data_IF_948694133850
#
_entry.id   IF_948694133850
#
_cell.length_a   1.000
_cell.length_b   1.000
_cell.length_c   1.000
_cell.angle_alpha   90.00
_cell.angle_beta   90.00
_cell.angle_gamma   90.00
#
_symmetry.space_group_name_H-M   'P 1'
#
loop_
_entity.id
_entity.type
_entity.pdbx_description
1 polymer ?
#
# COMPACT_ATOMS: atom_id res chain seq x y z
N UNK A 1 -67.71 53.33 -51.41
CA UNK A 1 -67.77 52.13 -52.11
C UNK A 1 -66.96 51.59 -52.72
N UNK A 2 -67.72 50.12 -52.82
CA UNK A 2 -66.63 49.26 -53.22
C UNK A 2 -65.45 48.75 -52.50
N UNK A 3 -66.00 47.21 -51.93
CA UNK A 3 -65.07 46.24 -51.39
C UNK A 3 -64.78 45.52 -53.07
N UNK A 4 -64.36 44.31 -52.91
CA UNK A 4 -62.61 43.95 -52.51
C UNK A 4 -61.98 43.40 -53.42
N UNK A 5 -61.11 42.25 -53.63
CA UNK A 5 -60.25 41.83 -54.06
C UNK A 5 -59.20 40.61 -53.43
N UNK A 6 -59.49 39.56 -52.84
CA UNK A 6 -58.97 39.13 -52.65
C UNK A 6 -57.26 38.14 -53.25
N UNK A 7 -56.38 37.73 -52.75
CA UNK A 7 -55.50 36.64 -53.59
C UNK A 7 -54.60 36.28 -52.59
N UNK A 8 -54.71 34.79 -52.20
CA UNK A 8 -53.92 33.94 -50.96
C UNK A 8 -53.18 33.31 -52.19
N UNK A 9 -51.82 33.48 -51.39
CA UNK A 9 -50.84 32.46 -50.63
C UNK A 9 -49.65 32.29 -51.27
N UNK A 10 -48.31 31.62 -50.72
CA UNK A 10 -47.84 31.08 -49.39
C UNK A 10 -46.32 32.29 -48.72
N UNK A 11 -46.67 32.23 -47.33
CA UNK A 11 -45.63 32.33 -46.66
C UNK A 11 -44.11 31.17 -47.61
N UNK A 12 -42.88 31.95 -46.69
CA UNK A 12 -41.66 31.30 -45.56
C UNK A 12 -41.14 32.00 -45.36
N UNK A 13 -41.07 31.96 -43.98
CA UNK A 13 -40.24 33.18 -43.35
C UNK A 13 -38.82 32.02 -42.89
N UNK A 14 -37.79 32.51 -43.77
CA UNK A 14 -36.66 31.68 -43.32
C UNK A 14 -35.60 33.10 -42.04
N UNK A 15 -35.78 33.38 -41.23
CA UNK A 15 -34.99 33.82 -40.07
C UNK A 15 -33.57 32.91 -40.20
N UNK A 16 -32.18 33.57 -40.39
CA UNK A 16 -30.86 33.32 -40.43
C UNK A 16 -30.64 32.45 -38.70
N UNK A 17 -30.34 31.23 -38.04
CA UNK A 17 -29.97 31.30 -37.15
C UNK A 17 -28.85 31.03 -37.45
N UNK A 18 -27.74 31.72 -37.21
CA UNK A 18 -26.13 31.31 -37.15
C UNK A 18 -25.74 30.43 -35.79
N UNK A 19 -25.89 28.40 -35.87
CA UNK A 19 -25.64 27.88 -34.89
C UNK A 19 -23.89 28.18 -34.95
N UNK A 20 -23.13 29.01 -34.33
CA UNK A 20 -21.75 28.12 -34.44
C UNK A 20 -21.62 26.90 -33.40
N UNK A 21 -21.35 25.91 -34.21
CA UNK A 21 -21.04 24.46 -33.83
C UNK A 21 -19.63 24.66 -33.26
N UNK A 22 -19.27 24.77 -31.58
CA UNK A 22 -18.62 24.70 -31.21
C UNK A 22 -18.28 23.27 -31.48
N UNK A 23 -17.25 22.61 -32.40
CA UNK A 23 -16.64 21.33 -32.12
C UNK A 23 -15.50 21.50 -31.55
N UNK A 24 -15.85 21.25 -30.31
CA UNK A 24 -14.78 20.20 -29.36
C UNK A 24 -14.19 18.99 -29.74
N UNK A 25 -12.77 19.30 -30.31
CA UNK A 25 -11.87 17.87 -31.03
C UNK A 25 -11.46 17.55 -29.97
N UNK A 26 -12.80 16.99 -29.04
CA UNK A 26 -11.63 15.57 -28.43
C UNK A 26 -10.86 14.86 -28.79
N UNK A 27 -9.61 15.04 -29.40
CA UNK A 27 -8.84 14.16 -30.04
C UNK A 27 -8.32 13.08 -29.04
N UNK A 28 -8.94 11.54 -29.27
CA UNK A 28 -8.75 10.34 -28.90
C UNK A 28 -7.34 10.93 -27.78
N UNK A 29 -7.58 10.72 -27.12
CA UNK A 29 -6.55 10.73 -25.92
C UNK A 29 -5.83 9.40 -25.81
N UNK A 30 -4.74 8.73 -26.17
CA UNK A 30 -4.09 7.85 -26.54
C UNK A 30 -4.29 7.30 -24.68
N UNK A 31 -5.31 6.24 -24.68
CA UNK A 31 -5.59 5.19 -23.54
C UNK A 31 -3.86 5.30 -23.19
N UNK A 32 -3.71 4.91 -22.02
CA UNK A 32 -2.47 4.31 -21.36
C UNK A 32 -2.40 3.31 -21.43
N UNK A 33 -0.78 2.49 -22.07
CA UNK A 33 -0.56 1.49 -22.02
C UNK A 33 -1.09 0.74 -21.40
N UNK A 34 -1.57 -0.30 -21.23
CA UNK A 34 -2.67 -1.28 -20.22
C UNK A 34 -1.34 -1.98 -19.09
N UNK A 35 -1.54 -2.32 -17.90
CA UNK A 35 -0.84 -3.49 -17.10
C UNK A 35 -0.67 -4.51 -17.88
N UNK A 36 0.93 -4.82 -17.86
CA UNK A 36 1.14 -6.70 -17.99
C UNK A 36 0.45 -7.17 -16.81
N UNK A 37 0.02 -7.84 -17.06
CA UNK A 37 -0.28 -9.45 -16.09
C UNK A 37 0.21 -10.33 -16.03
N UNK A 38 1.14 -10.98 -15.09
CA UNK A 38 1.56 -12.31 -14.65
C UNK A 38 0.94 -13.29 -13.44
N UNK A 39 0.96 -14.34 -13.85
CA UNK A 39 0.62 -15.25 -12.38
C UNK A 39 1.91 -15.44 -11.56
N UNK A 40 1.32 -14.98 -10.37
CA UNK A 40 2.25 -15.16 -9.51
C UNK A 40 3.04 -16.34 -9.18
N UNK A 41 4.33 -16.84 -9.24
CA UNK A 41 4.48 -18.21 -8.96
C UNK A 41 5.22 -18.50 -7.71
N UNK A 42 4.59 -19.53 -6.44
CA UNK A 42 5.19 -19.66 -5.22
C UNK A 42 5.75 -21.05 -5.04
N UNK A 43 5.89 -21.67 -6.23
CA UNK A 43 6.27 -23.61 -6.05
C UNK A 43 7.72 -23.63 -6.20
N UNK A 44 8.09 -22.22 -6.99
CA UNK A 44 10.13 -22.40 -7.21
C UNK A 44 10.55 -22.89 -5.74
N UNK A 45 11.85 -23.03 -5.96
CA UNK A 45 12.90 -22.66 -5.12
C UNK A 45 13.43 -21.13 -5.00
N UNK A 46 13.06 -20.08 -4.09
CA UNK A 46 13.46 -19.16 -3.63
C UNK A 46 15.32 -19.30 -4.01
N UNK A 47 15.70 -18.49 -5.18
CA UNK A 47 17.39 -18.55 -5.25
C UNK A 47 17.67 -17.15 -3.79
N UNK A 48 19.10 -17.51 -3.76
CA UNK A 48 19.65 -16.41 -2.40
C UNK A 48 20.14 -15.34 -2.84
N UNK A 49 20.10 -14.99 -4.38
CA UNK A 49 20.01 -13.72 -4.99
C UNK A 49 19.61 -13.10 -6.23
N UNK A 50 18.76 -12.49 -6.57
CA UNK A 50 18.62 -12.09 -7.72
C UNK A 50 19.82 -11.49 -8.49
N UNK A 51 19.50 -11.42 -10.23
CA UNK A 51 20.32 -10.87 -11.06
C UNK A 51 20.07 -9.60 -10.85
N UNK A 52 21.06 -8.64 -11.44
CA UNK A 52 20.98 -7.44 -11.78
C UNK A 52 19.53 -6.96 -13.00
N UNK A 53 19.50 -8.12 -13.57
CA UNK A 53 18.84 -7.65 -14.45
C UNK A 53 17.50 -8.28 -14.86
N UNK A 54 17.28 -9.08 -13.46
CA UNK A 54 15.61 -9.27 -13.33
C UNK A 54 14.36 -8.40 -13.36
N UNK A 55 13.80 -8.72 -14.14
CA UNK A 55 12.37 -7.72 -14.22
C UNK A 55 11.57 -7.85 -13.14
N UNK A 56 10.83 -6.96 -13.01
CA UNK A 56 9.86 -7.06 -12.03
C UNK A 56 9.20 -8.50 -11.55
N UNK A 57 8.57 -9.22 -12.37
CA UNK A 57 8.01 -10.41 -12.32
C UNK A 57 8.86 -11.44 -11.85
N UNK A 58 10.15 -11.04 -12.07
CA UNK A 58 11.33 -12.34 -11.55
C UNK A 58 11.26 -11.61 -10.24
N UNK A 59 10.94 -10.57 -9.92
CA UNK A 59 11.27 -10.07 -8.45
C UNK A 59 9.80 -10.51 -7.47
N UNK A 60 8.77 -10.20 -8.33
CA UNK A 60 7.50 -11.02 -7.78
C UNK A 60 7.71 -12.64 -7.38
N UNK A 61 7.86 -13.67 -7.85
CA UNK A 61 8.11 -14.41 -8.25
C UNK A 61 9.35 -15.08 -6.67
N UNK A 62 10.12 -15.00 -6.74
CA UNK A 62 11.39 -14.87 -5.98
C UNK A 62 11.15 -14.38 -4.59
N UNK A 63 10.00 -12.91 -4.45
CA UNK A 63 9.51 -12.68 -3.06
C UNK A 63 8.65 -13.56 -2.71
N UNK A 64 7.57 -13.96 -3.63
CA UNK A 64 6.80 -14.91 -3.22
C UNK A 64 7.04 -15.89 -2.79
N UNK A 65 7.59 -16.78 -3.31
CA UNK A 65 8.63 -18.19 -3.20
C UNK A 65 8.94 -17.84 -1.40
N UNK A 66 10.06 -17.18 -1.23
CA UNK A 66 10.41 -16.56 -0.13
C UNK A 66 9.82 -16.77 1.27
N UNK A 67 8.73 -15.32 0.50
CA UNK A 67 7.53 -15.46 1.89
C UNK A 67 7.04 -16.51 2.16
N UNK A 68 6.55 -17.70 1.77
CA UNK A 68 6.20 -18.72 1.59
C UNK A 68 6.78 -19.87 2.28
N UNK A 69 7.97 -19.76 2.21
CA UNK A 69 9.14 -21.04 2.25
C UNK A 69 10.16 -20.74 3.45
N UNK A 70 9.69 -19.32 3.69
CA UNK A 70 11.01 -19.01 4.75
C UNK A 70 9.99 -17.77 5.80
N UNK A 71 8.89 -17.18 5.80
CA UNK A 71 8.31 -16.30 6.79
C UNK A 71 6.68 -16.91 6.86
N UNK A 72 6.71 -18.28 6.59
CA UNK A 72 5.38 -18.87 6.64
C UNK A 72 3.88 -18.08 6.24
N UNK A 73 4.28 -17.60 4.94
CA UNK A 73 3.45 -16.61 4.65
C UNK A 73 3.19 -16.93 3.58
N UNK A 74 1.56 -17.23 3.29
CA UNK A 74 0.38 -17.71 2.34
C UNK A 74 -0.09 -16.36 1.80
N UNK A 75 0.00 -16.93 0.30
CA UNK A 75 -1.08 -15.78 -0.94
C UNK A 75 -1.92 -16.96 -1.35
N UNK A 76 -2.73 -15.92 -1.57
CA UNK A 76 -4.12 -16.45 -1.93
C UNK A 76 -3.90 -17.38 -3.80
N UNK A 77 -5.12 -18.44 -3.84
CA UNK A 77 -4.68 -18.76 -4.74
C UNK A 77 -4.36 -18.42 -5.73
N UNK A 78 -5.37 -17.12 -6.57
CA UNK A 78 -5.73 -16.57 -7.60
C UNK A 78 -4.63 -15.19 -7.79
N UNK A 79 -3.63 -15.22 -6.72
CA UNK A 79 -2.90 -14.39 -7.37
C UNK A 79 -2.35 -14.11 -8.57
N UNK A 80 -2.04 -12.86 -8.81
CA UNK A 80 -1.88 -11.49 -9.85
C UNK A 80 -1.03 -10.38 -9.38
N UNK A 81 0.16 -10.41 -10.26
CA UNK A 81 0.50 -9.16 -10.31
C UNK A 81 0.56 -8.26 -11.86
N UNK A 82 0.20 -6.81 -11.38
CA UNK A 82 0.09 -5.96 -12.60
C UNK A 82 1.34 -4.74 -12.49
N UNK A 83 2.17 -4.77 -13.96
CA UNK A 83 3.23 -4.16 -13.61
C UNK A 83 2.90 -2.64 -14.68
N UNK A 84 2.67 -1.55 -14.26
CA UNK A 84 1.99 -0.66 -15.21
C UNK A 84 3.19 -0.19 -15.94
N UNK A 85 3.24 0.63 -16.72
CA UNK A 85 4.06 1.26 -17.39
C UNK A 85 4.55 2.75 -16.74
N UNK A 86 3.32 3.73 -16.20
CA UNK A 86 3.67 4.83 -15.69
C UNK A 86 2.25 5.21 -14.25
N UNK A 87 2.42 6.16 -14.06
CA UNK A 87 1.19 6.44 -13.01
C UNK A 87 0.14 6.48 -13.82
N UNK A 88 -0.19 7.20 -15.64
CA UNK A 88 -1.19 7.02 -16.02
C UNK A 88 -1.59 5.85 -15.84
N UNK A 89 -0.89 4.72 -16.54
CA UNK A 89 -1.86 3.23 -16.81
C UNK A 89 -1.84 2.69 -15.32
N UNK A 90 -0.73 2.79 -14.03
CA UNK A 90 -1.57 2.68 -12.77
C UNK A 90 -2.79 3.36 -12.16
N UNK A 91 -2.90 3.96 -12.37
CA UNK A 91 -4.34 4.51 -12.30
C UNK A 91 -5.33 4.08 -12.83
N UNK A 92 -5.35 4.36 -14.30
CA UNK A 92 -6.57 3.29 -15.15
C UNK A 92 -6.66 1.91 -14.70
N UNK A 93 -5.39 1.10 -14.62
CA UNK A 93 -5.77 0.05 -14.63
C UNK A 93 -6.23 -0.30 -12.73
N UNK A 94 -6.29 0.41 -11.78
CA UNK A 94 -7.03 0.20 -10.59
C UNK A 94 -8.42 0.88 -10.86
N UNK A 95 -8.60 1.75 -11.65
CA UNK A 95 -9.94 2.52 -12.11
C UNK A 95 -10.81 1.28 -12.64
N UNK A 96 -10.02 0.49 -13.46
CA UNK A 96 -10.66 -0.40 -14.42
C UNK A 96 -11.14 -1.70 -13.41
N UNK A 97 -10.19 -2.07 -12.71
CA UNK A 97 -10.38 -3.12 -11.77
C UNK A 97 -10.97 -2.76 -10.61
N UNK A 98 -11.63 -1.51 -10.00
CA UNK A 98 -11.99 -1.43 -8.54
C UNK A 98 -13.04 -0.25 -8.49
N UNK A 99 -13.34 0.11 -10.10
CA UNK A 99 -14.41 1.69 -10.37
C UNK A 99 -14.10 2.70 -9.54
N UNK A 100 -14.63 4.08 -9.99
CA UNK A 100 -13.73 5.09 -9.11
C UNK A 100 -14.80 5.34 -7.70
N UNK A 101 -15.23 4.38 -7.21
CA UNK A 101 -15.79 4.84 -5.83
C UNK A 101 -15.32 3.87 -5.02
N UNK A 102 -14.22 3.19 -5.26
CA UNK A 102 -13.07 3.34 -4.44
C UNK A 102 -12.03 3.42 -4.39
N UNK A 103 -12.05 4.30 -5.19
CA UNK A 103 -11.11 5.42 -5.67
C UNK A 103 -10.98 6.57 -5.03
N UNK A 104 -10.34 7.14 -3.77
CA UNK A 104 -10.54 8.83 -3.42
C UNK A 104 -9.22 9.84 -3.50
N UNK A 105 -8.66 9.00 -4.92
CA UNK A 105 -7.50 9.57 -5.39
C UNK A 105 -6.36 10.00 -4.52
N UNK A 106 -5.96 9.55 -3.49
CA UNK A 106 -5.00 9.77 -2.48
C UNK A 106 -3.88 8.84 -2.51
N UNK A 107 -4.04 7.92 -3.44
CA UNK A 107 -3.37 7.00 -3.69
C UNK A 107 -2.19 6.49 -5.44
N UNK A 108 -2.30 8.12 -5.76
CA UNK A 108 -1.73 8.52 -7.47
C UNK A 108 -0.38 8.52 -7.18
N UNK A 109 0.53 8.72 -5.76
CA UNK A 109 1.81 8.54 -5.57
C UNK A 109 2.78 7.07 -4.83
N UNK A 110 1.67 6.08 -4.96
CA UNK A 110 2.20 4.88 -4.13
C UNK A 110 2.94 3.91 -5.17
N UNK A 111 4.07 3.67 -5.11
CA UNK A 111 4.68 2.40 -5.50
C UNK A 111 4.40 1.35 -6.07
N UNK A 112 3.03 0.94 -5.36
CA UNK A 112 2.04 -0.67 -5.69
C UNK A 112 0.79 -0.33 -4.49
N UNK A 113 0.12 -1.52 -5.12
CA UNK A 113 -1.34 -1.61 -3.92
C UNK A 113 -2.05 -2.98 -4.34
N UNK A 114 -1.55 -3.82 -3.20
CA UNK A 114 -2.43 -4.91 -3.40
C UNK A 114 -3.93 -4.23 -3.15
N UNK A 115 -4.84 -5.32 -3.89
CA UNK A 115 -6.11 -5.24 -4.52
C UNK A 115 -7.00 -6.88 -4.21
N UNK A 116 -7.87 -7.06 -4.10
CA UNK A 116 -8.80 -8.41 -4.30
C UNK A 116 -8.66 -9.12 -5.88
N UNK A 117 -8.24 -8.49 -6.46
CA UNK A 117 -8.03 -9.03 -8.14
C UNK A 117 -6.37 -9.16 -8.13
N UNK A 118 -5.66 -8.37 -7.43
CA UNK A 118 -3.94 -8.93 -7.52
C UNK A 118 -3.29 -7.68 -7.31
N UNK A 119 -1.92 -7.42 -6.91
CA UNK A 119 -1.34 -6.42 -6.80
C UNK A 119 -0.91 -5.52 -7.66
N UNK A 120 -0.78 -4.44 -8.03
CA UNK A 120 -0.63 -3.30 -9.16
C UNK A 120 0.60 -2.56 -8.53
N UNK A 121 1.58 -2.73 -9.96
CA UNK A 121 2.78 -1.95 -9.32
C UNK A 121 3.17 -1.17 -10.57
N UNK A 122 3.95 0.33 -10.02
CA UNK A 122 4.27 0.78 -10.64
C UNK A 122 5.69 0.91 -11.54
N UNK A 123 5.62 0.55 -12.95
CA UNK A 123 6.74 0.18 -13.24
C UNK A 123 7.98 1.35 -13.48
N UNK A 124 7.32 2.30 -13.65
CA UNK A 124 8.33 4.06 -13.58
C UNK A 124 9.05 3.87 -12.07
N UNK A 125 8.47 4.26 -11.35
CA UNK A 125 9.29 3.94 -10.15
C UNK A 125 9.94 3.47 -9.48
N UNK A 126 9.35 1.63 -9.99
CA UNK A 126 10.52 0.63 -9.81
C UNK A 126 11.78 0.67 -10.56
N UNK A 127 11.48 0.96 -12.11
CA UNK A 127 12.59 0.90 -12.88
C UNK A 127 13.76 2.16 -12.11
N UNK A 128 13.08 3.12 -11.40
CA UNK A 128 14.27 4.29 -10.56
C UNK A 128 15.03 3.86 -9.41
N UNK A 129 14.87 2.64 -8.86
CA UNK A 129 15.22 2.14 -7.66
C UNK A 129 16.18 1.08 -7.41
N UNK A 130 16.84 1.34 -7.04
CA UNK A 130 17.94 0.00 -7.34
C UNK A 130 17.48 -1.38 -7.11
N UNK A 131 17.58 -2.58 -7.07
CA UNK A 131 17.10 -4.03 -7.08
C UNK A 131 16.96 -4.06 -5.73
N UNK A 132 17.69 -3.77 -4.24
CA UNK A 132 17.18 -3.71 -3.21
C UNK A 132 15.83 -3.08 -2.49
N UNK A 133 16.11 -1.75 -3.43
CA UNK A 133 14.42 -1.08 -3.36
C UNK A 133 13.16 -1.17 -4.14
N UNK A 134 13.93 -2.39 -4.72
CA UNK A 134 12.74 -2.98 -5.89
C UNK A 134 11.76 -3.81 -4.98
N UNK A 135 12.63 -5.01 -4.64
CA UNK A 135 12.38 -6.16 -3.91
C UNK A 135 11.52 -5.44 -2.19
N UNK A 136 11.96 -4.40 -1.82
CA UNK A 136 11.84 -3.67 -0.72
C UNK A 136 10.12 -3.41 -0.89
N UNK A 137 9.97 -2.64 -1.87
CA UNK A 137 8.16 -2.25 -1.81
C UNK A 137 7.86 -3.83 -2.72
N UNK A 138 8.05 -4.80 -3.34
CA UNK A 138 7.65 -5.86 -3.80
C UNK A 138 7.24 -6.73 -2.80
N UNK A 139 8.08 -6.76 -1.77
CA UNK A 139 7.42 -7.92 -0.90
C UNK A 139 6.95 -6.73 0.29
N UNK A 140 6.76 -5.57 0.51
CA UNK A 140 5.62 -4.91 0.75
C UNK A 140 4.54 -5.18 0.45
N UNK A 141 4.16 -4.65 -0.79
CA UNK A 141 2.54 -5.15 -1.27
C UNK A 141 2.35 -6.57 -1.33
N UNK A 142 3.36 -7.15 -1.52
CA UNK A 142 2.61 -9.04 -1.45
C UNK A 142 2.54 -9.41 0.10
N UNK A 143 2.96 -8.66 0.89
CA UNK A 143 2.49 -9.25 2.44
C UNK A 143 1.12 -8.62 2.42
N UNK A 144 0.55 -6.92 1.78
CA UNK A 144 -0.84 -7.25 1.35
C UNK A 144 -1.65 -8.20 1.26
N UNK A 145 -1.68 -8.75 0.02
CA UNK A 145 -2.11 -9.80 -0.49
C UNK A 145 -1.98 -11.23 0.52
N UNK A 146 -0.76 -11.58 0.97
CA UNK A 146 -0.97 -12.46 2.42
C UNK A 146 -1.72 -11.90 3.32
N UNK A 147 -1.87 -10.76 3.84
CA UNK A 147 -2.87 -10.51 4.86
C UNK A 147 -4.10 -10.43 4.50
N UNK A 148 -4.45 -10.33 3.04
CA UNK A 148 -5.83 -10.84 2.79
C UNK A 148 -6.18 -12.68 2.96
N UNK A 149 -5.26 -13.06 2.31
CA UNK A 149 -5.42 -14.57 2.95
C UNK A 149 -5.47 -14.69 4.35
N UNK A 150 -4.69 -14.30 5.24
CA UNK A 150 -4.82 -14.47 6.56
C UNK A 150 -5.91 -13.82 7.20
N UNK A 151 -6.40 -12.55 6.86
CA UNK A 151 -7.82 -12.36 7.60
C UNK A 151 -8.87 -12.05 7.11
N UNK A 152 -8.99 -12.68 5.35
CA UNK A 152 -9.82 -12.80 4.29
C UNK A 152 -10.57 -11.25 4.08
N UNK A 153 -12.11 -11.20 4.03
CA UNK A 153 -12.59 -9.82 3.74
C UNK A 153 -12.31 -9.13 4.59
N UNK A 154 -12.05 -9.07 5.91
CA UNK A 154 -11.93 -8.44 7.15
C UNK A 154 -10.57 -8.13 7.44
N UNK A 155 -9.51 -7.94 6.73
CA UNK A 155 -8.09 -7.64 6.56
C UNK A 155 -8.38 -5.85 7.18
N UNK A 156 -9.38 -4.90 6.77
CA UNK A 156 -10.15 -4.16 7.11
C UNK A 156 -10.39 -3.36 8.14
N UNK A 157 -10.46 -4.54 8.87
CA UNK A 157 -10.68 -4.13 10.29
C UNK A 157 -9.42 -4.52 11.55
N UNK A 158 -8.20 -4.97 10.52
CA UNK A 158 -7.00 -4.86 11.36
C UNK A 158 -6.69 -3.25 11.57
N UNK A 159 -6.21 -3.14 12.98
CA UNK A 159 -5.10 -1.78 12.99
C UNK A 159 -4.35 -1.64 11.73
N UNK A 160 -4.51 -0.40 11.50
CA UNK A 160 -3.89 -0.14 10.29
C UNK A 160 -2.31 -0.03 10.55
N UNK A 161 -1.44 0.27 11.79
CA UNK A 161 -0.85 0.22 12.05
C UNK A 161 0.26 -1.29 11.88
N UNK A 162 -0.68 -2.38 12.11
CA UNK A 162 -0.50 -3.95 12.72
C UNK A 162 -0.39 -4.36 10.89
N UNK A 163 -1.10 -3.68 9.80
CA UNK A 163 -0.95 -4.11 8.61
C UNK A 163 -0.16 -3.69 7.74
N UNK A 164 0.13 -2.04 7.98
CA UNK A 164 1.67 -1.36 7.66
C UNK A 164 3.15 -1.75 8.08
N UNK A 165 2.61 -2.05 9.29
CA UNK A 165 4.12 -2.06 10.54
C UNK A 165 4.47 -3.64 9.87
N UNK A 166 3.62 -5.11 9.75
CA UNK A 166 3.92 -6.53 9.15
C UNK A 166 4.58 -6.11 7.74
N UNK A 167 4.24 -5.27 6.95
CA UNK A 167 4.37 -5.45 5.31
C UNK A 167 5.62 -4.84 5.20
N UNK A 168 6.10 -3.71 6.27
CA UNK A 168 7.71 -3.41 6.42
C UNK A 168 8.37 -4.35 6.79
N UNK A 169 7.74 -5.01 8.33
CA UNK A 169 8.55 -6.35 8.51
C UNK A 169 9.00 -7.15 8.06
N UNK A 170 7.72 -8.14 7.12
CA UNK A 170 8.14 -8.42 6.03
C UNK A 170 9.11 -7.83 4.96
N UNK A 171 9.17 -6.59 4.34
CA UNK A 171 9.53 -6.24 3.40
C UNK A 171 11.51 -6.00 3.54
N UNK A 172 12.06 -5.83 4.71
CA UNK A 172 12.97 -5.63 5.56
C UNK A 172 13.75 -7.51 5.50
N UNK A 173 12.59 -8.29 6.20
CA UNK A 173 12.95 -9.75 6.24
C UNK A 173 13.44 -10.32 4.66
N UNK A 174 13.02 -9.87 3.69
CA UNK A 174 13.11 -10.57 2.45
C UNK A 174 14.11 -9.87 1.79
N UNK A 175 14.61 -8.86 2.26
CA UNK A 175 15.71 -7.51 1.82
C UNK A 175 17.05 -8.34 2.17
N UNK A 176 16.90 -9.16 3.32
CA UNK A 176 17.86 -9.51 4.37
C UNK A 176 18.45 -11.24 3.94
N UNK A 177 16.81 -11.82 3.76
CA UNK A 177 17.08 -13.20 2.66
C UNK A 177 18.21 -13.25 1.69
N UNK A 178 17.76 -12.30 0.61
CA UNK A 178 18.11 -12.13 -0.77
C UNK A 178 19.55 -11.36 -0.02
N UNK A 179 20.27 -11.15 0.79
CA UNK A 179 21.22 -10.77 1.07
C UNK A 179 21.72 -8.88 0.52
N UNK A 180 20.62 -7.99 0.68
CA UNK A 180 20.78 -6.98 0.16
C UNK A 180 21.21 -6.42 1.19
N UNK A 181 21.16 -6.28 2.43
CA UNK A 181 21.65 -5.85 3.87
C UNK A 181 20.92 -6.33 4.59
N UNK A 182 21.93 -6.55 5.87
CA UNK A 182 21.08 -7.20 6.94
C UNK A 182 19.75 -6.52 7.99
N UNK A 183 19.06 -7.52 8.25
CA UNK A 183 18.03 -6.98 8.72
C UNK A 183 18.18 -5.66 10.35
N UNK A 184 19.29 -6.26 10.83
CA UNK A 184 19.72 -5.19 12.05
C UNK A 184 20.11 -3.92 11.32
N UNK A 185 20.98 -3.60 10.34
CA UNK A 185 21.25 -2.32 9.97
C UNK A 185 20.52 -1.13 9.55
N UNK A 186 19.28 -2.05 8.61
CA UNK A 186 17.93 -1.49 7.95
C UNK A 186 16.80 -0.97 9.49
N UNK A 187 17.35 -2.37 10.58
CA UNK A 187 16.46 -1.69 11.78
C UNK A 187 16.65 -0.39 12.13
N UNK A 188 18.08 -0.54 12.52
CA UNK A 188 18.73 0.69 13.05
C UNK A 188 18.52 2.24 12.10
N UNK A 189 18.37 1.91 10.60
CA UNK A 189 18.06 2.68 10.18
C UNK A 189 16.94 3.50 9.99
N UNK A 190 15.44 2.58 9.92
CA UNK A 190 14.50 2.92 10.74
C UNK A 190 14.41 3.41 11.86
N UNK A 191 14.54 3.24 12.80
CA UNK A 191 15.01 3.50 13.69
C UNK A 191 15.53 5.29 13.74
N UNK A 192 16.98 5.61 13.06
CA UNK A 192 17.19 7.14 13.32
C UNK A 192 16.14 7.64 12.53
N UNK A 193 15.69 7.25 11.44
CA UNK A 193 14.81 7.75 10.74
C UNK A 193 13.72 8.68 11.48
N UNK A 194 12.86 7.65 12.22
CA UNK A 194 11.91 8.19 13.20
C UNK A 194 12.67 9.13 14.20
N UNK A 195 13.85 8.65 14.40
CA UNK A 195 14.32 9.56 16.18
C UNK A 195 14.31 11.16 15.16
N UNK A 196 15.17 10.94 14.52
CA UNK A 196 16.26 11.92 13.65
C UNK A 196 15.32 12.91 12.79
N UNK A 197 14.36 12.35 12.72
CA UNK A 197 13.02 12.83 12.07
C UNK A 197 12.50 14.57 12.32
N UNK A 198 12.02 15.65 11.84
CA UNK A 198 12.04 16.85 12.18
C UNK A 198 10.88 17.11 13.00
N UNK A 199 9.98 15.57 13.45
CA UNK A 199 8.84 15.68 14.29
C UNK A 199 9.80 14.95 15.32
N UNK A 200 9.65 15.53 16.85
CA UNK A 200 10.40 14.99 17.88
C UNK A 200 9.63 13.65 18.05
N UNK A 201 10.08 12.28 18.43
CA UNK A 201 9.13 11.31 18.79
C UNK A 201 8.33 11.48 20.21
N UNK A 202 8.17 12.01 21.26
CA UNK A 202 7.33 12.83 22.01
C UNK A 202 6.07 13.02 21.42
N UNK A 203 5.77 13.99 19.83
CA UNK A 203 5.27 14.03 19.10
C UNK A 203 4.15 13.98 18.69
N UNK A 204 4.69 12.06 18.04
CA UNK A 204 4.54 11.76 16.76
C UNK A 204 2.81 11.11 17.70
N UNK A 205 2.23 10.72 16.28
CA UNK A 205 0.99 10.29 16.67
C UNK A 205 1.30 8.57 17.65
N UNK A 206 0.43 8.70 18.69
CA UNK A 206 0.68 7.09 19.00
C UNK A 206 -0.42 6.15 18.39
N UNK A 207 -0.25 4.85 18.50
CA UNK A 207 -0.91 4.18 17.64
C UNK A 207 -2.11 3.38 17.30
N UNK A 208 -2.92 4.11 18.47
CA UNK A 208 -4.10 4.54 18.29
C UNK A 208 -5.02 5.43 17.40
N UNK A 209 -3.84 6.64 16.88
CA UNK A 209 -4.38 7.48 16.54
C UNK A 209 -3.78 6.76 14.71
N UNK A 210 -3.48 5.90 14.95
CA UNK A 210 -2.96 5.39 13.50
C UNK A 210 -3.54 3.88 13.29
N UNK A 211 -4.55 3.53 14.15
CA UNK A 211 -5.25 2.17 14.03
C UNK A 211 -6.66 2.06 12.91
N UNK A 212 -6.77 3.55 12.34
CA UNK A 212 -7.73 3.66 11.31
C UNK A 212 -7.66 3.89 10.21
N UNK A 213 -8.12 3.53 8.48
CA UNK A 213 -7.48 3.54 7.32
C UNK A 213 -7.38 5.79 7.13
N UNK A 214 -8.74 6.16 7.40
CA UNK A 214 -9.09 7.54 7.20
C UNK A 214 -7.76 8.09 8.06
N UNK A 215 -7.78 7.96 9.11
CA UNK A 215 -6.75 8.62 9.73
C UNK A 215 -5.23 8.40 9.68
N UNK A 216 -4.58 6.87 9.36
CA UNK A 216 -3.74 7.00 8.32
C UNK A 216 -3.42 7.70 7.23
N UNK A 217 -4.01 7.87 6.65
CA UNK A 217 -4.04 8.81 5.39
C UNK A 217 -3.40 10.36 5.49
N UNK A 218 -4.44 10.59 6.56
CA UNK A 218 -4.13 11.98 6.45
C UNK A 218 -2.76 12.61 7.59
N UNK A 219 -2.48 11.62 8.54
CA UNK A 219 -1.44 11.43 9.26
C UNK A 219 0.25 10.84 7.79
N UNK A 220 0.10 10.24 7.21
CA UNK A 220 0.87 10.03 6.16
C UNK A 220 1.20 11.33 5.05
N UNK A 221 -0.17 12.09 5.17
CA UNK A 221 0.33 13.04 4.18
C UNK A 221 0.95 14.10 4.97
N UNK A 222 0.70 14.73 6.29
CA UNK A 222 1.17 15.71 7.37
C UNK A 222 2.41 15.34 7.56
N UNK A 223 2.85 13.79 7.70
CA UNK A 223 4.10 13.57 8.36
C UNK A 223 4.87 12.64 7.37
N UNK A 224 6.30 12.65 7.62
CA UNK A 224 7.09 11.88 6.94
C UNK A 224 6.40 10.18 6.78
N UNK A 225 7.01 9.69 5.59
CA UNK A 225 6.86 8.06 5.86
C UNK A 225 7.31 7.43 6.88
N UNK A 226 8.52 7.93 7.28
CA UNK A 226 8.99 7.28 8.52
C UNK A 226 8.66 7.28 9.82
N UNK A 227 7.59 8.56 10.34
CA UNK A 227 6.95 9.33 11.05
C UNK A 227 5.89 8.56 11.14
N UNK A 228 5.26 7.87 10.21
CA UNK A 228 3.99 6.98 10.42
C UNK A 228 4.76 5.50 9.88
N UNK A 229 5.08 4.88 8.79
CA UNK A 229 5.19 3.44 8.58
C UNK A 229 6.69 3.16 9.45
N UNK A 230 7.52 4.04 9.25
CA UNK A 230 8.92 3.60 10.61
C UNK A 230 8.43 3.11 12.28
N UNK A 231 7.23 3.90 12.34
CA UNK A 231 6.53 3.76 13.95
C UNK A 231 6.15 2.04 13.46
N UNK A 232 5.01 2.06 12.72
CA UNK A 232 4.75 1.07 12.29
C UNK A 232 5.64 -0.59 12.66
N UNK A 233 6.11 -0.05 11.77
CA UNK A 233 7.44 -1.04 11.62
C UNK A 233 8.11 -1.75 13.32
N UNK A 234 8.55 -0.51 13.86
CA UNK A 234 8.83 -0.79 15.19
C UNK A 234 7.98 -1.28 16.30
N UNK A 235 6.81 -0.84 15.93
CA UNK A 235 5.35 -1.54 17.00
C UNK A 235 5.43 -2.97 16.32
N UNK A 236 5.30 -3.51 15.02
CA UNK A 236 5.26 -4.75 14.69
C UNK A 236 6.34 -5.79 15.37
N UNK A 237 7.37 -4.81 14.42
CA UNK A 237 9.00 -5.25 14.83
C UNK A 237 9.09 -5.79 16.72
N UNK A 238 8.89 -5.26 17.50
CA UNK A 238 8.62 -5.20 19.02
C UNK A 238 7.83 -6.37 19.71
N UNK A 239 6.40 -6.67 18.74
CA UNK A 239 5.68 -7.35 19.13
C UNK A 239 6.71 -9.06 18.45
N UNK A 240 7.34 -8.88 17.76
CA UNK A 240 7.53 -10.06 16.83
C UNK A 240 9.17 -10.52 17.65
N UNK A 241 9.71 -9.73 18.66
CA UNK A 241 10.38 -9.67 19.28
C UNK A 241 10.49 -10.36 20.39
N UNK A 242 9.16 -9.94 21.00
CA UNK A 242 8.40 -10.27 22.57
C UNK A 242 7.97 -11.58 22.32
N UNK A 243 7.23 -11.71 21.49
CA UNK A 243 5.91 -13.07 21.48
C UNK A 243 6.16 -13.59 20.23
N UNK A 244 7.23 -13.79 19.10
CA UNK A 244 7.65 -14.29 17.98
C UNK A 244 6.79 -13.80 16.72
N UNK A 245 7.30 -14.20 15.59
CA UNK A 245 6.32 -13.96 14.54
C UNK A 245 4.94 -14.18 14.36
N UNK A 246 5.24 -16.04 14.97
CA UNK A 246 3.70 -16.84 14.65
C UNK A 246 2.84 -16.42 15.39
N UNK A 247 3.30 -15.59 16.53
CA UNK A 247 1.90 -14.66 17.48
C UNK A 247 1.16 -13.51 16.44
N UNK A 248 1.94 -12.79 15.35
CA UNK A 248 1.72 -11.87 14.79
C UNK A 248 0.75 -12.32 13.61
N UNK A 249 1.02 -13.38 13.26
CA UNK A 249 0.30 -14.33 11.98
C UNK A 249 -1.33 -14.56 13.15
N UNK A 250 -0.57 -15.42 13.83
CA UNK A 250 -1.90 -15.51 14.48
C UNK A 250 -2.82 -14.58 14.85
N UNK A 251 -2.77 -13.46 15.66
CA UNK A 251 -3.47 -12.23 15.39
C UNK A 251 -3.87 -11.64 14.20
N UNK A 252 -3.50 -11.79 13.36
CA UNK A 252 -3.72 -11.36 12.38
C UNK A 252 -4.64 -12.55 11.42
N UNK A 253 -4.73 -13.43 11.46
CA UNK A 253 -5.54 -15.08 11.34
C UNK A 253 -6.81 -14.97 12.02
N UNK A 254 -6.90 -14.16 12.99
CA UNK A 254 -7.72 -14.27 14.13
C UNK A 254 -9.34 -13.82 13.78
N UNK A 255 -8.88 -12.41 13.01
CA UNK A 255 -9.80 -11.61 11.95
C UNK A 255 -10.80 -12.56 11.30
N UNK A 256 -10.65 -13.94 10.90
CA UNK A 256 -11.74 -14.98 10.48
C UNK A 256 -12.34 -15.09 10.96
N UNK A 257 -12.53 -15.29 12.64
CA UNK A 257 -12.77 -16.72 13.77
C UNK A 257 -13.99 -15.39 14.46
N UNK A 258 -13.25 -14.24 15.23
CA UNK A 258 -13.84 -13.63 15.92
C UNK A 258 -14.21 -12.56 15.45
N UNK A 259 -15.36 -12.19 16.36
CA UNK A 259 -15.86 -10.81 15.57
C UNK A 259 -15.75 -9.70 16.68
N UNK A 260 -15.36 -9.51 17.41
CA UNK A 260 -14.46 -8.37 18.44
C UNK A 260 -12.76 -7.84 18.40
N UNK A 261 -12.45 -6.98 18.17
CA UNK A 261 -11.45 -6.54 17.98
C UNK A 261 -10.45 -6.71 19.20
N UNK A 262 -10.99 -6.64 20.61
CA UNK A 262 -10.44 -6.40 21.68
C UNK A 262 -10.16 -8.17 22.61
N UNK A 263 -11.24 -8.90 21.87
CA UNK A 263 -10.80 -10.18 22.24
C UNK A 263 -10.15 -10.97 21.36
N UNK A 264 -9.55 -10.47 20.11
CA UNK A 264 -8.64 -11.07 19.49
C UNK A 264 -7.69 -11.08 19.95
N UNK A 265 -7.08 -9.74 20.18
CA UNK A 265 -6.06 -9.09 20.54
C UNK A 265 -5.59 -9.96 22.25
N UNK A 266 -6.55 -10.06 23.08
CA UNK A 266 -6.60 -10.58 24.41
C UNK A 266 -6.71 -12.23 24.24
N UNK A 267 -6.89 -12.66 23.20
CA UNK A 267 -6.76 -14.30 22.94
C UNK A 267 -5.32 -14.74 22.47
N UNK A 268 -5.12 -13.42 21.79
CA UNK A 268 -3.31 -13.86 21.41
C UNK A 268 -2.29 -13.14 22.03
N UNK A 269 -2.18 -12.26 22.74
CA UNK A 269 -1.19 -11.69 23.64
C UNK A 269 -1.15 -11.46 25.03
N UNK A 270 -0.33 -11.75 25.76
CA UNK A 270 -0.67 -11.86 27.19
C UNK A 270 -0.53 -10.35 27.79
N UNK A 271 -0.65 -9.40 27.21
CA UNK A 271 -0.67 -8.25 27.55
C UNK A 271 -2.43 -7.57 26.77
N UNK A 272 -2.67 -6.50 27.66
CA UNK A 272 -3.49 -5.76 26.91
C UNK A 272 -3.17 -5.06 25.74
N UNK A 273 -4.34 -4.74 24.63
CA UNK A 273 -3.86 -3.93 23.98
C UNK A 273 -3.67 -2.33 24.16
N UNK A 274 -4.21 -1.69 25.22
CA UNK A 274 -3.57 -0.92 25.75
C UNK A 274 -2.32 -0.53 26.24
N UNK A 275 -2.26 -1.18 27.12
CA UNK A 275 -0.79 -1.48 27.59
C UNK A 275 0.61 -1.82 26.45
N UNK A 276 0.04 -2.20 25.89
CA UNK A 276 0.87 -2.48 24.56
C UNK A 276 1.46 -1.37 23.90
N UNK A 277 0.18 -0.36 23.76
CA UNK A 277 0.48 0.70 22.86
C UNK A 277 1.39 1.96 23.85
N UNK A 278 0.84 1.58 25.27
CA UNK A 278 1.59 2.74 26.10
C UNK A 278 3.12 2.03 26.35
N UNK A 279 3.48 0.86 26.68
CA UNK A 279 4.80 0.57 26.48
C UNK A 279 5.26 0.95 25.34
N UNK A 280 5.09 0.41 24.39
CA UNK A 280 5.72 0.89 22.77
C UNK A 280 5.62 2.88 22.91
N UNK A 281 5.00 3.77 23.17
CA UNK A 281 4.88 5.25 23.11
C UNK A 281 6.23 5.42 24.16
N UNK A 282 6.32 4.68 25.52
CA UNK A 282 7.84 4.77 26.24
C UNK A 282 8.91 4.45 25.67
N UNK A 283 8.63 3.44 24.95
CA UNK A 283 9.94 2.60 24.13
C UNK A 283 10.29 3.86 22.83
N UNK A 284 9.54 4.50 22.18
CA UNK A 284 9.72 5.06 21.30
C UNK A 284 10.37 6.27 21.50
N UNK A 285 10.31 6.86 22.76
CA UNK A 285 10.11 8.45 23.10
C UNK A 285 11.63 7.93 24.09
N UNK A 286 12.32 6.70 24.79
CA UNK A 286 13.51 5.71 25.19
C UNK A 286 14.67 6.16 23.77
N UNK A 287 14.32 5.71 22.36
CA UNK A 287 15.10 5.64 21.22
C UNK A 287 15.44 7.53 21.13
N UNK A 288 14.49 8.53 21.49
CA UNK A 288 14.76 9.47 21.24
C UNK A 288 15.88 10.43 21.82
N UNK A 289 15.95 9.69 23.43
CA UNK A 289 16.87 10.18 24.01
C UNK A 289 17.67 9.54 24.00
N UNK A 290 18.13 8.41 23.64
CA UNK A 290 19.60 6.93 23.57
C UNK A 290 20.60 7.85 22.62
N UNK A 291 19.66 8.76 21.34
CA UNK A 291 19.96 9.27 20.05
C UNK A 291 21.08 10.89 20.68
N UNK A 292 20.51 11.69 21.33
CA UNK A 292 20.38 12.51 22.15
C UNK A 292 22.09 12.57 22.70
N UNK A 293 22.16 11.55 23.60
CA UNK A 293 23.10 11.04 24.90
C UNK A 293 24.36 10.62 23.72
N UNK A 294 24.77 10.53 22.76
CA UNK A 294 26.17 9.98 22.13
C UNK A 294 26.50 11.14 21.45
N UNK A 295 27.82 11.62 21.75
CA UNK A 295 28.48 12.67 21.54
C UNK A 295 28.99 12.38 19.89
N UNK A 296 29.42 12.94 19.20
CA UNK A 296 29.77 13.60 17.70
C UNK A 296 30.95 12.76 17.41
#
# INVERSE_FOLDING_TARGET
MTAPHASMIPVVSLLTSLAVLAVVLIGPGLAAEPCREHEIRIDGKAPSALSPDSSEFDVVDVVAALMRSKLDLKLPAWRKAYVCGDEAAFSEGLLRNFGARAWDGSETSAAGMATSVGVFLRGDYLARRPLAGRVEVIAHELAHLSQQELAKPRVHEVPRWIVEGHAEWVALGVVDRLGYGSYSVRRAQVTRSVVDGAIPAALLPGLDALARREQWGRWTRSLSHSATYGQAFLAVDRLTERYGRAKVIEFLSSFTRLTDSRERWDSVFPISYGQFVDDFRVHLQSLGRATISRPP
#
